data_IF_170251845539
#
_entry.id   IF_170251845539
#
_cell.length_a   1.000
_cell.length_b   1.000
_cell.length_c   1.000
_cell.angle_alpha   90.00
_cell.angle_beta   90.00
_cell.angle_gamma   90.00
#
_symmetry.space_group_name_H-M   'P 1'
#
loop_
_entity.id
_entity.type
_entity.pdbx_description
1 polymer ?
#
# COMPACT_ATOMS: atom_id res chain seq x y z
N UNK A 1 3.85 -5.90 10.47
CA UNK A 1 3.34 -5.90 11.83
C UNK A 1 1.81 -6.36 12.50
N UNK A 2 1.91 -6.17 13.86
CA UNK A 2 0.56 -6.79 14.08
C UNK A 2 -0.73 -5.78 13.60
N UNK A 3 -1.19 -6.70 12.75
CA UNK A 3 -2.87 -6.44 12.36
C UNK A 3 -3.81 -6.29 14.11
N UNK A 4 -4.09 -5.23 14.18
CA UNK A 4 -4.85 -5.02 15.20
C UNK A 4 -6.19 -5.35 15.01
N UNK A 5 -6.96 -4.83 14.06
CA UNK A 5 -8.28 -5.30 13.57
C UNK A 5 -9.12 -3.61 13.53
N UNK A 6 -10.32 -3.97 13.65
CA UNK A 6 -11.05 -2.61 14.35
C UNK A 6 -11.28 -2.36 15.27
N UNK A 7 -10.28 -2.81 16.17
CA UNK A 7 -10.14 -2.30 17.32
C UNK A 7 -9.87 -0.91 18.02
N UNK A 8 -9.86 -0.46 19.26
CA UNK A 8 -9.60 0.91 19.34
C UNK A 8 -8.13 0.72 20.48
N UNK A 9 -6.95 1.20 19.46
CA UNK A 9 -5.48 0.82 19.93
C UNK A 9 -5.37 1.35 21.67
N UNK A 10 -6.08 2.69 21.70
CA UNK A 10 -6.39 3.67 22.92
C UNK A 10 -6.10 2.20 24.48
N UNK A 11 -7.31 1.17 24.12
CA UNK A 11 -8.33 0.47 25.01
C UNK A 11 -7.03 -0.98 25.16
N UNK A 12 -6.00 -1.04 24.07
CA UNK A 12 -5.30 -2.12 24.21
C UNK A 12 -4.77 -2.67 25.39
N UNK A 13 -4.67 -3.98 25.96
CA UNK A 13 -4.01 -4.54 27.16
C UNK A 13 -3.79 -5.25 26.70
N UNK A 14 -2.85 -6.29 27.81
CA UNK A 14 -2.30 -7.72 27.45
C UNK A 14 -2.75 -7.75 29.01
N UNK A 15 -3.65 -9.32 28.97
CA UNK A 15 -3.63 -9.87 29.85
C UNK A 15 -3.78 -11.56 29.48
N UNK A 16 -2.88 -12.48 30.52
CA UNK A 16 -3.04 -14.24 30.15
C UNK A 16 -2.37 -14.35 29.02
N UNK A 17 -1.36 -13.33 28.22
CA UNK A 17 -0.85 -13.63 26.87
C UNK A 17 -1.52 -13.59 25.97
N UNK A 18 -2.99 -12.33 25.80
CA UNK A 18 -3.63 -12.62 24.94
C UNK A 18 -3.49 -10.82 24.73
N UNK A 19 -3.89 -10.35 23.70
CA UNK A 19 -3.88 -8.79 23.66
C UNK A 19 -5.42 -8.87 23.33
N UNK A 20 -6.15 -7.72 24.03
CA UNK A 20 -7.43 -7.44 24.41
C UNK A 20 -7.37 -6.02 24.04
N UNK A 21 -8.45 -5.22 22.99
CA UNK A 21 -9.01 -4.35 22.43
C UNK A 21 -10.50 -3.95 22.77
N UNK A 22 -10.95 -3.29 23.26
CA UNK A 22 -11.98 -2.72 23.32
C UNK A 22 -12.56 -2.22 21.52
N UNK A 23 -13.92 -2.86 20.86
CA UNK A 23 -14.53 -2.55 19.69
C UNK A 23 -15.45 -1.30 19.69
N UNK A 24 -15.00 -0.15 18.62
CA UNK A 24 -15.96 0.93 19.23
C UNK A 24 -17.76 0.30 18.94
N UNK A 25 -18.61 0.92 19.13
CA UNK A 25 -19.72 0.55 19.10
C UNK A 25 -20.10 1.06 17.76
N UNK A 26 -19.82 2.20 16.99
CA UNK A 26 -20.01 2.74 15.81
C UNK A 26 -19.57 1.90 14.58
N UNK A 27 -18.79 0.78 14.66
CA UNK A 27 -18.27 -0.16 13.67
C UNK A 27 -19.05 -1.41 14.11
N UNK A 28 -19.48 -1.42 14.96
CA UNK A 28 -19.88 -3.14 15.74
C UNK A 28 -21.27 -4.09 14.87
N UNK A 29 -22.38 -2.71 13.71
CA UNK A 29 -22.84 -3.31 12.86
C UNK A 29 -22.01 -4.00 11.38
N UNK A 30 -20.73 -3.25 11.29
CA UNK A 30 -19.98 -3.99 10.57
C UNK A 30 -19.47 -5.16 10.51
N UNK A 31 -19.22 -5.17 11.72
CA UNK A 31 -18.47 -6.34 12.65
C UNK A 31 -19.25 -7.61 12.86
N UNK A 32 -20.36 -7.70 12.69
CA UNK A 32 -22.03 -7.93 13.13
C UNK A 32 -21.49 -10.06 12.37
N UNK A 33 -20.88 -9.91 11.44
CA UNK A 33 -20.80 -11.48 10.64
C UNK A 33 -19.20 -12.00 11.37
N UNK A 34 -18.33 -11.20 12.10
CA UNK A 34 -17.02 -11.82 12.87
C UNK A 34 -17.19 -11.93 14.32
N UNK A 35 -18.57 -11.62 15.23
CA UNK A 35 -18.73 -11.41 16.24
C UNK A 35 -18.79 -13.17 16.50
N UNK A 36 -18.02 -13.45 17.58
CA UNK A 36 -17.93 -14.92 18.35
C UNK A 36 -16.75 -15.96 17.09
N UNK A 37 -16.40 -15.04 16.04
CA UNK A 37 -15.88 -15.82 15.10
C UNK A 37 -14.49 -16.17 15.42
N UNK A 38 -13.63 -17.06 16.07
CA UNK A 38 -11.99 -17.18 15.68
C UNK A 38 -11.67 -16.74 14.31
N UNK A 39 -10.49 -15.87 14.08
CA UNK A 39 -10.18 -15.65 12.86
C UNK A 39 -8.46 -15.83 12.91
N UNK A 40 -8.20 -16.75 12.01
CA UNK A 40 -6.61 -17.00 11.99
C UNK A 40 -5.94 -15.30 11.54
N UNK A 41 -4.87 -14.99 12.51
CA UNK A 41 -4.26 -14.05 12.48
C UNK A 41 -2.69 -14.42 11.34
N UNK A 42 -2.15 -13.06 10.96
CA UNK A 42 -1.62 -13.30 10.14
C UNK A 42 -1.62 -13.51 8.63
N UNK A 43 -1.78 -12.48 7.46
CA UNK A 43 -2.25 -12.62 6.41
C UNK A 43 -1.22 -13.00 5.29
N UNK A 44 0.25 -12.83 5.66
CA UNK A 44 0.96 -14.08 4.77
C UNK A 44 2.57 -14.11 5.43
N UNK A 45 3.03 -14.76 5.34
CA UNK A 45 4.35 -15.32 6.08
C UNK A 45 5.09 -15.84 4.84
N UNK A 46 6.40 -16.52 5.70
CA UNK A 46 7.41 -17.48 4.84
C UNK A 46 8.20 -18.26 6.27
N UNK A 47 8.95 -19.27 5.34
CA UNK A 47 9.21 -20.19 6.09
C UNK A 47 10.12 -21.21 5.45
N UNK A 48 11.02 -22.59 5.85
CA UNK A 48 11.45 -23.11 5.56
C UNK A 48 10.28 -24.46 5.73
N UNK A 49 10.44 -25.31 4.03
CA UNK A 49 9.44 -26.40 3.62
C UNK A 49 10.50 -27.59 4.58
N UNK A 50 10.06 -28.62 5.47
CA UNK A 50 10.60 -28.96 6.52
C UNK A 50 9.86 -30.70 6.01
N UNK A 51 8.20 -30.47 5.61
CA UNK A 51 8.01 -31.86 4.91
C UNK A 51 7.45 -31.67 3.76
N UNK A 52 6.65 -32.33 2.79
CA UNK A 52 6.35 -32.53 1.46
C UNK A 52 5.33 -33.87 1.08
N UNK A 53 4.29 -33.42 0.74
CA UNK A 53 3.68 -35.20 -0.18
C UNK A 53 4.83 -35.08 -1.26
N UNK A 54 4.06 -36.54 -1.45
CA UNK A 54 4.94 -37.09 -3.03
C UNK A 54 4.94 -36.14 -3.93
N UNK A 55 3.99 -35.89 -4.65
CA UNK A 55 4.05 -34.85 -5.48
C UNK A 55 4.63 -32.94 -5.67
N UNK A 56 5.29 -32.85 -3.97
CA UNK A 56 6.17 -31.75 -4.05
C UNK A 56 7.32 -31.93 -3.25
N UNK A 57 8.17 -32.49 -3.47
CA UNK A 57 9.67 -33.16 -2.96
C UNK A 57 10.32 -32.15 -3.45
N UNK A 58 10.06 -31.92 -4.45
CA UNK A 58 11.15 -30.15 -5.28
C UNK A 58 11.25 -29.44 -4.19
N UNK A 59 10.06 -29.02 -3.25
CA UNK A 59 10.07 -27.80 -2.33
C UNK A 59 10.86 -28.39 -1.17
N UNK A 60 11.46 -29.42 -0.92
CA UNK A 60 11.94 -29.61 0.07
C UNK A 60 13.23 -29.11 0.88
N UNK A 61 13.46 -28.61 1.67
CA UNK A 61 14.70 -27.67 2.19
C UNK A 61 14.71 -26.21 1.68
N UNK A 62 13.60 -25.81 0.85
CA UNK A 62 13.17 -24.81 -0.13
C UNK A 62 12.61 -23.62 1.35
N UNK A 63 13.41 -22.07 1.02
CA UNK A 63 12.08 -21.21 1.42
C UNK A 63 11.12 -20.42 0.44
N UNK A 64 10.60 -20.43 1.17
CA UNK A 64 8.99 -20.22 0.46
C UNK A 64 7.92 -19.22 1.37
N UNK A 65 7.60 -18.49 0.33
CA UNK A 65 7.02 -17.41 1.14
C UNK A 65 5.51 -17.61 0.71
N UNK A 66 4.19 -17.13 1.22
CA UNK A 66 2.57 -17.63 0.76
C UNK A 66 1.45 -16.93 1.55
N UNK A 67 0.62 -16.58 1.05
CA UNK A 67 -0.27 -15.49 1.41
C UNK A 67 -1.92 -16.87 1.70
N UNK A 68 -2.26 -16.19 2.58
CA UNK A 68 -3.96 -16.98 3.01
C UNK A 68 -3.99 -16.94 4.28
N UNK A 69 -3.81 -16.21 5.16
CA UNK A 69 -4.16 -16.37 6.34
C UNK A 69 -3.46 -17.30 7.75
N UNK A 70 -3.38 -17.32 8.84
CA UNK A 70 -3.37 -17.91 9.97
C UNK A 70 -1.62 -17.95 9.77
N UNK A 71 -0.54 -17.08 9.49
CA UNK A 71 0.71 -17.06 9.41
C UNK A 71 1.49 -16.80 10.89
N UNK A 72 0.75 -16.47 12.10
CA UNK A 72 0.99 -16.62 13.52
C UNK A 72 1.07 -17.80 14.19
N UNK A 73 2.16 -18.83 13.03
CA UNK A 73 2.21 -20.06 13.51
C UNK A 73 3.38 -20.22 13.48
N UNK A 74 4.20 -21.79 14.10
CA UNK A 74 5.42 -22.08 13.90
C UNK A 74 5.59 -23.25 12.99
N UNK A 75 4.18 -23.49 12.45
CA UNK A 75 3.85 -24.61 11.21
C UNK A 75 2.84 -24.52 10.22
N UNK A 76 2.80 -24.21 9.49
CA UNK A 76 1.47 -24.19 8.74
C UNK A 76 1.43 -25.81 7.30
N UNK A 77 0.44 -26.28 6.87
CA UNK A 77 0.46 -27.00 5.75
C UNK A 77 -0.11 -26.41 5.09
N UNK A 78 -0.02 -26.49 3.63
CA UNK A 78 -0.41 -25.72 2.78
C UNK A 78 0.02 -26.45 1.67
N UNK A 79 -1.25 -26.13 0.59
CA UNK A 79 -1.31 -26.28 -1.13
C UNK A 79 0.21 -26.09 -1.19
N UNK A 80 1.51 -27.15 -2.35
CA UNK A 80 2.27 -27.01 -2.73
C UNK A 80 2.29 -25.46 -3.97
N UNK A 81 1.45 -25.38 -4.68
CA UNK A 81 0.69 -24.33 -5.79
C UNK A 81 0.39 -22.98 -4.99
N UNK A 82 0.32 -22.72 -4.04
CA UNK A 82 0.40 -21.32 -3.16
C UNK A 82 1.62 -21.03 -2.34
N UNK A 83 2.82 -21.87 -2.89
CA UNK A 83 4.20 -21.42 -2.17
C UNK A 83 4.89 -20.72 -3.40
N UNK A 84 5.14 -19.56 -3.01
CA UNK A 84 6.53 -18.99 -3.95
C UNK A 84 7.76 -19.63 -3.09
N UNK A 85 8.15 -20.09 -4.36
CA UNK A 85 9.90 -20.46 -4.05
C UNK A 85 10.76 -19.47 -4.16
N UNK A 86 11.26 -18.97 -3.30
CA UNK A 86 12.60 -17.41 -2.88
C UNK A 86 13.97 -18.02 -3.12
N UNK A 87 14.29 -17.24 -3.89
CA UNK A 87 15.70 -16.91 -4.40
C UNK A 87 17.00 -17.94 -3.50
N UNK A 88 17.79 -18.50 -4.18
CA UNK A 88 18.83 -19.43 -2.76
C UNK A 88 19.51 -18.44 -1.58
N UNK A 89 19.80 -18.54 -0.72
CA UNK A 89 20.27 -17.55 0.01
C UNK A 89 19.46 -16.73 0.92
N UNK A 90 18.11 -16.23 0.06
CA UNK A 90 17.58 -16.25 0.76
C UNK A 90 16.64 -16.37 2.61
N UNK A 91 16.77 -15.73 3.07
CA UNK A 91 16.29 -15.97 4.81
C UNK A 91 14.79 -15.64 4.80
N UNK A 92 13.88 -16.83 5.45
CA UNK A 92 12.35 -16.49 5.73
C UNK A 92 12.29 -15.00 6.06
N UNK A 93 12.78 -14.81 7.46
CA UNK A 93 12.21 -13.21 7.81
C UNK A 93 12.32 -11.91 6.84
N UNK A 94 13.42 -12.25 5.68
CA UNK A 94 13.25 -11.04 4.68
C UNK A 94 12.17 -11.03 3.57
N UNK A 95 11.55 -12.11 3.18
CA UNK A 95 10.47 -12.80 2.68
C UNK A 95 8.95 -12.45 3.18
N UNK A 96 8.76 -12.54 4.42
CA UNK A 96 7.45 -12.78 5.05
C UNK A 96 6.56 -11.63 4.61
N UNK A 97 7.19 -10.55 4.29
CA UNK A 97 6.09 -9.97 3.78
C UNK A 97 6.04 -9.60 2.15
N UNK A 98 6.54 -10.67 1.15
CA UNK A 98 6.97 -10.57 -0.41
C UNK A 98 5.29 -10.32 -1.04
N UNK A 99 3.85 -10.50 -0.65
CA UNK A 99 3.12 -10.81 -1.56
C UNK A 99 2.18 -9.79 -1.08
N UNK A 100 1.69 -9.16 -0.06
CA UNK A 100 0.58 -8.15 -0.13
C UNK A 100 1.42 -7.18 -0.22
N UNK A 101 2.04 -6.14 0.10
CA UNK A 101 2.53 -4.67 -0.49
C UNK A 101 3.27 -5.09 -2.00
N UNK A 102 4.14 -6.03 -1.89
CA UNK A 102 4.82 -5.66 -3.15
C UNK A 102 3.89 -5.96 -4.57
N UNK A 103 2.86 -7.10 -4.37
CA UNK A 103 2.16 -7.23 -5.77
C UNK A 103 1.07 -6.39 -5.66
N UNK A 104 0.64 -5.08 -4.46
CA UNK A 104 -0.51 -3.92 -4.80
C UNK A 104 0.76 -2.86 -5.23
N UNK A 105 1.86 -2.93 -4.45
CA UNK A 105 2.55 -1.52 -5.72
C UNK A 105 2.47 -2.24 -7.18
N UNK A 106 3.36 -3.78 -7.47
CA UNK A 106 3.16 -3.86 -8.78
C UNK A 106 1.96 -3.21 -9.49
N UNK A 107 0.67 -3.73 -8.67
CA UNK A 107 -0.83 -3.79 -9.34
C UNK A 107 -0.84 -2.10 -9.89
N UNK A 108 -0.64 -1.67 -9.04
CA UNK A 108 -0.53 0.13 -9.32
C UNK A 108 0.17 0.54 -10.31
N UNK A 109 1.58 -0.08 -10.69
CA UNK A 109 2.37 0.67 -11.63
C UNK A 109 1.42 -0.10 -13.03
N UNK A 110 1.15 -1.09 -12.71
CA UNK A 110 0.39 -2.02 -14.09
C UNK A 110 -0.93 -1.29 -14.53
N UNK A 111 -1.90 -0.69 -13.30
CA UNK A 111 -2.96 -0.69 -13.56
C UNK A 111 -2.64 0.67 -14.57
N UNK A 112 -1.69 1.41 -13.91
CA UNK A 112 -1.40 2.66 -14.30
C UNK A 112 -0.67 2.98 -16.08
N UNK A 113 -0.34 1.37 -16.88
CA UNK A 113 0.25 1.48 -18.18
C UNK A 113 -1.31 0.72 -18.84
N UNK A 114 -1.93 0.03 -18.42
CA UNK A 114 -3.01 -0.52 -18.79
C UNK A 114 -4.51 0.77 -18.74
N UNK A 115 -4.34 1.55 -18.18
CA UNK A 115 -5.14 2.60 -18.20
C UNK A 115 -4.25 3.91 -19.23
N UNK A 116 -3.46 3.59 -19.79
CA UNK A 116 -3.00 4.59 -20.52
C UNK A 116 -2.11 5.73 -19.97
N UNK A 117 -2.20 5.89 -18.31
CA UNK A 117 -1.43 6.61 -17.51
C UNK A 117 -0.02 6.47 -17.68
N UNK A 118 0.61 7.58 -17.37
CA UNK A 118 2.41 8.13 -17.16
C UNK A 118 3.20 7.73 -16.18
N UNK A 119 2.35 8.82 -15.02
CA UNK A 119 3.00 8.88 -13.95
C UNK A 119 1.99 8.79 -12.65
N UNK A 120 2.27 8.52 -11.32
CA UNK A 120 1.36 8.13 -10.20
C UNK A 120 1.49 9.12 -9.09
N UNK A 121 0.26 9.56 -8.85
CA UNK A 121 0.44 10.21 -6.92
C UNK A 121 0.19 9.10 -5.90
N UNK A 122 0.38 9.37 -4.94
CA UNK A 122 0.09 8.15 -3.80
C UNK A 122 0.39 8.52 -2.84
N UNK A 123 -0.82 8.30 -1.55
CA UNK A 123 -0.84 8.85 -0.40
C UNK A 123 -0.09 7.66 0.60
N UNK A 124 0.17 8.15 1.62
CA UNK A 124 0.62 7.43 3.12
C UNK A 124 2.01 6.35 2.28
N UNK A 125 2.79 7.30 1.34
CA UNK A 125 3.88 7.14 0.74
C UNK A 125 4.98 6.74 1.84
N UNK A 126 5.24 6.77 2.80
CA UNK A 126 6.26 6.54 4.06
C UNK A 126 6.07 5.00 4.68
N UNK A 127 4.88 4.39 3.89
CA UNK A 127 4.47 3.25 4.37
C UNK A 127 5.10 1.71 3.71
N UNK A 128 5.00 0.77 4.39
CA UNK A 128 6.15 0.18 3.95
C UNK A 128 5.83 -0.53 2.44
N UNK A 129 4.25 -0.33 1.94
CA UNK A 129 4.10 -0.19 0.37
C UNK A 129 4.45 0.71 -0.29
N UNK A 130 4.20 2.05 -0.24
CA UNK A 130 4.82 3.11 -0.40
C UNK A 130 6.69 3.37 -0.57
N UNK A 131 6.88 2.81 0.38
CA UNK A 131 8.60 2.58 0.24
C UNK A 131 8.85 1.78 -0.96
N UNK A 132 7.94 0.43 -1.13
CA UNK A 132 8.50 -0.40 -2.40
C UNK A 132 7.80 0.23 -3.68
N UNK A 133 7.05 0.77 -3.52
CA UNK A 133 6.17 1.28 -5.07
C UNK A 133 7.82 2.33 -5.34
N UNK A 134 7.77 3.25 -4.20
CA UNK A 134 9.24 4.27 -4.46
C UNK A 134 10.39 3.56 -5.59
N UNK A 135 10.83 2.31 -5.33
CA UNK A 135 11.44 1.44 -5.23
C UNK A 135 11.33 1.10 -7.19
N UNK A 136 10.49 0.29 -7.27
CA UNK A 136 9.42 -0.05 -8.20
C UNK A 136 9.41 1.05 -9.19
N UNK A 137 8.96 2.27 -8.92
CA UNK A 137 9.14 3.35 -10.26
C UNK A 137 10.35 3.49 -10.24
N UNK A 138 11.04 4.02 -9.45
CA UNK A 138 12.74 4.38 -9.93
C UNK A 138 13.01 3.48 -10.92
N UNK A 139 13.05 2.29 -10.32
CA UNK A 139 13.61 1.12 -11.39
C UNK A 139 12.65 0.80 -12.70
N UNK A 140 11.91 1.23 -12.87
CA UNK A 140 10.73 1.15 -14.39
C UNK A 140 10.75 2.37 -15.01
N UNK A 141 11.37 3.24 -14.40
CA UNK A 141 11.44 4.75 -15.32
C UNK A 141 9.83 5.57 -14.89
N UNK A 142 9.09 5.66 -13.99
CA UNK A 142 7.98 5.72 -14.00
C UNK A 142 8.05 7.02 -12.87
N UNK A 143 7.48 8.12 -13.08
CA UNK A 143 7.00 9.05 -11.99
C UNK A 143 6.08 9.25 -11.08
N UNK A 144 6.79 9.30 -9.97
CA UNK A 144 5.61 9.20 -8.60
C UNK A 144 5.91 10.11 -7.76
N UNK A 145 4.67 10.66 -7.64
CA UNK A 145 4.49 12.06 -6.43
C UNK A 145 3.52 10.85 -5.30
N UNK A 146 4.80 11.78 -4.08
CA UNK A 146 4.70 11.41 -2.83
C UNK A 146 3.93 12.11 -1.78
N UNK A 147 2.76 11.58 -1.44
CA UNK A 147 2.01 12.57 -0.38
C UNK A 147 2.55 11.86 1.18
N UNK A 148 2.84 12.76 1.80
CA UNK A 148 3.17 12.33 3.05
C UNK A 148 2.50 12.93 4.60
N UNK A 149 2.37 13.34 5.51
CA UNK A 149 1.56 14.10 7.29
C UNK A 149 3.05 14.35 7.74
N UNK A 150 4.20 14.25 7.56
CA UNK A 150 5.52 14.68 8.45
C UNK A 150 7.08 15.10 7.35
N UNK A 151 7.41 15.98 8.30
CA UNK A 151 8.87 16.11 7.74
C UNK A 151 9.57 14.25 7.79
N UNK A 152 9.97 14.34 9.34
CA UNK A 152 10.53 12.92 8.84
C UNK A 152 10.24 11.96 8.00
N UNK A 153 9.08 11.62 7.49
CA UNK A 153 8.61 10.86 6.27
C UNK A 153 9.22 11.72 4.96
N UNK A 154 8.86 13.16 4.66
CA UNK A 154 9.39 13.50 3.45
C UNK A 154 11.26 13.43 3.51
N UNK A 155 12.05 13.13 4.60
CA UNK A 155 13.44 12.79 4.51
C UNK A 155 13.90 11.56 4.21
N UNK A 156 12.83 10.52 4.71
CA UNK A 156 12.93 8.95 4.77
C UNK A 156 12.90 9.02 3.25
N UNK A 157 11.47 9.37 2.40
CA UNK A 157 11.52 8.81 1.29
C UNK A 157 12.29 9.83 -0.04
N UNK A 158 13.23 10.60 0.41
CA UNK A 158 13.98 11.30 -0.32
C UNK A 158 15.59 10.51 0.33
N UNK A 159 15.62 10.09 1.31
CA UNK A 159 16.50 9.07 1.36
C UNK A 159 16.63 7.73 0.51
N UNK A 160 15.20 7.41 0.06
CA UNK A 160 15.41 6.40 -0.84
C UNK A 160 15.08 6.15 -2.44
N UNK A 161 15.21 7.58 -2.66
CA UNK A 161 15.49 8.01 -4.23
C UNK A 161 14.43 8.75 -4.60
N UNK A 162 13.00 9.36 -3.70
CA UNK A 162 12.42 9.96 -4.07
C UNK A 162 12.46 11.18 -4.44
N UNK A 163 11.92 11.43 -5.72
CA UNK A 163 11.96 12.76 -6.50
C UNK A 163 10.64 13.89 -5.73
N UNK A 164 9.85 13.25 -6.18
CA UNK A 164 8.47 14.56 -5.57
C UNK A 164 7.85 13.98 -4.16
N UNK A 165 7.98 14.94 -3.42
CA UNK A 165 7.36 14.82 -2.22
C UNK A 165 6.56 15.60 -1.37
N UNK A 166 5.45 15.72 -1.47
CA UNK A 166 4.53 16.81 -0.85
C UNK A 166 4.25 16.55 0.85
N UNK A 167 4.52 17.48 1.40
CA UNK A 167 3.72 17.57 2.75
C UNK A 167 2.16 18.03 2.88
N UNK A 168 0.97 16.78 3.70
CA UNK A 168 -0.09 17.71 3.26
C UNK A 168 -0.31 18.38 4.42
N UNK A 169 0.81 18.70 5.39
CA UNK A 169 0.59 19.50 6.81
C UNK A 169 1.12 20.68 6.15
N UNK A 170 1.80 21.05 5.52
CA UNK A 170 2.64 22.35 5.25
C UNK A 170 1.24 23.70 4.30
N UNK A 171 1.59 24.77 4.48
CA UNK A 171 0.46 25.87 4.12
C UNK A 171 0.91 26.14 2.65
N UNK A 172 1.40 25.69 2.25
CA UNK A 172 1.75 25.38 0.69
C UNK A 172 1.29 24.20 -0.11
N UNK A 173 0.83 23.42 0.28
CA UNK A 173 0.75 21.85 0.23
C UNK A 173 0.54 21.83 -1.29
N UNK A 174 -0.63 22.12 -1.36
CA UNK A 174 -1.71 22.68 -2.61
C UNK A 174 -0.85 23.18 -3.87
N UNK A 175 0.10 24.44 -3.84
CA UNK A 175 0.83 24.83 -4.63
C UNK A 175 2.31 23.23 -5.04
N UNK A 176 2.71 22.74 -3.77
CA UNK A 176 3.88 21.99 -3.73
C UNK A 176 3.23 20.72 -4.98
N UNK A 177 1.71 20.26 -4.29
CA UNK A 177 1.29 19.50 -4.94
C UNK A 177 1.23 19.67 -6.78
N UNK A 178 0.82 20.69 -6.96
CA UNK A 178 0.38 21.25 -8.37
C UNK A 178 1.34 21.27 -9.11
N UNK A 179 2.54 21.47 -8.34
CA UNK A 179 4.19 21.90 -9.24
C UNK A 179 4.39 20.29 -9.38
N UNK A 180 4.51 19.50 -8.66
CA UNK A 180 4.66 18.15 -8.93
C UNK A 180 4.16 17.23 -10.11
N UNK A 181 2.73 17.73 -9.82
CA UNK A 181 1.77 17.06 -10.92
C UNK A 181 2.28 17.98 -12.49
N UNK A 182 2.32 19.00 -12.22
CA UNK A 182 2.31 19.79 -13.61
C UNK A 182 3.93 18.83 -14.45
N UNK A 183 5.03 19.24 -13.29
CA UNK A 183 6.32 18.59 -14.35
C UNK A 183 5.99 16.74 -14.17
N UNK A 184 5.30 15.82 -13.61
CA UNK A 184 5.20 14.39 -13.78
C UNK A 184 3.80 14.16 -14.60
N UNK A 185 3.00 15.06 -14.91
CA UNK A 185 1.72 14.83 -15.60
C UNK A 185 1.16 13.71 -15.37
N UNK A 186 1.02 14.35 -13.78
CA UNK A 186 0.51 12.36 -12.97
C UNK A 186 -1.16 12.94 -13.09
N UNK A 187 -1.66 11.54 -13.80
CA UNK A 187 -3.15 11.97 -13.82
C UNK A 187 -4.06 10.37 -13.32
N UNK A 188 -3.44 9.43 -12.14
CA UNK A 188 -3.89 8.74 -11.80
C UNK A 188 -3.19 8.99 -10.27
N UNK A 189 -3.84 9.22 -9.28
CA UNK A 189 -3.88 8.15 -7.94
C UNK A 189 -4.25 7.21 -7.13
N UNK A 190 -3.55 6.61 -5.69
CA UNK A 190 -3.60 6.27 -5.16
C UNK A 190 -3.98 6.44 -3.35
N UNK A 191 -5.41 6.84 -3.01
CA UNK A 191 -5.09 6.61 -1.92
C UNK A 191 -5.70 5.68 -0.77
N UNK A 192 -4.53 6.06 0.02
CA UNK A 192 -4.56 4.78 1.09
C UNK A 192 -5.38 5.67 2.35
N UNK A 193 -5.95 6.86 2.75
CA UNK A 193 -6.45 7.56 3.64
C UNK A 193 -7.68 7.51 3.31
N UNK A 194 -8.36 7.68 2.28
CA UNK A 194 -10.00 6.62 2.24
C UNK A 194 -10.98 7.55 2.66
N UNK A 195 -10.56 8.90 3.65
CA UNK A 195 -11.43 9.65 3.97
C UNK A 195 -11.29 11.57 3.78
N UNK A 196 -12.10 12.20 4.34
CA UNK A 196 -11.52 13.64 4.41
C UNK A 196 -11.78 14.07 2.55
N UNK A 197 -10.64 15.64 2.97
CA UNK A 197 -10.74 16.26 1.27
C UNK A 197 -9.40 15.61 0.22
N UNK A 198 -8.38 14.42 0.58
CA UNK A 198 -7.00 14.48 -0.02
C UNK A 198 -7.67 13.89 -1.57
N UNK A 199 -8.60 13.01 -1.74
CA UNK A 199 -8.89 12.96 -3.07
C UNK A 199 -9.52 13.54 -3.64
N UNK A 200 -9.81 14.54 -3.07
CA UNK A 200 -10.85 15.56 -4.21
C UNK A 200 -9.28 16.80 -4.62
N UNK A 201 -8.61 16.97 -3.53
CA UNK A 201 -7.69 17.96 -3.79
C UNK A 201 -6.50 17.32 -4.54
N UNK A 202 -6.12 16.15 -4.78
CA UNK A 202 -5.63 15.66 -5.38
C UNK A 202 -6.36 15.61 -7.18
N UNK A 203 -7.49 15.59 -7.32
CA UNK A 203 -8.11 15.52 -8.47
C UNK A 203 -8.53 17.20 -8.90
N UNK A 204 -8.26 17.89 -7.98
CA UNK A 204 -8.28 19.38 -8.13
C UNK A 204 -7.23 20.15 -9.24
N UNK A 205 -5.57 19.67 -8.14
CA UNK A 205 -4.48 20.28 -8.50
C UNK A 205 -4.05 19.40 -10.10
N UNK A 206 -4.52 18.08 -10.10
CA UNK A 206 -4.47 17.48 -11.66
C UNK A 206 -5.13 18.26 -12.73
N UNK A 207 -6.32 19.05 -12.32
CA UNK A 207 -6.91 19.78 -13.19
C UNK A 207 -6.19 20.86 -13.00
N UNK A 208 -5.54 21.41 -12.10
CA UNK A 208 -5.16 22.82 -12.31
C UNK A 208 -3.33 22.80 -13.40
N UNK A 209 -2.90 21.39 -13.01
CA UNK A 209 -2.12 20.98 -13.57
C UNK A 209 -1.91 20.91 -15.18
N UNK A 210 -2.88 20.36 -15.70
CA UNK A 210 -3.67 19.65 -17.17
C UNK A 210 -3.77 21.12 -18.05
N UNK A 211 -4.53 22.10 -17.25
CA UNK A 211 -4.82 22.87 -17.37
C UNK A 211 -3.55 24.20 -18.16
N UNK A 212 -2.67 24.34 -17.09
CA UNK A 212 -1.04 24.67 -17.38
C UNK A 212 -0.51 23.84 -18.58
N UNK A 213 -0.71 23.19 -18.74
CA UNK A 213 0.12 21.76 -19.72
C UNK A 213 -0.77 22.43 -21.33
N UNK A 214 -1.95 22.69 -20.83
CA UNK A 214 -3.05 22.66 -22.08
C UNK A 214 -2.09 23.56 -23.18
N UNK A 215 -1.88 23.50 -24.42
CA UNK A 215 -1.92 24.59 -25.71
C UNK A 215 -2.69 25.06 -26.51
N UNK A 216 -4.06 24.71 -26.04
CA UNK A 216 -5.24 25.66 -25.90
C UNK A 216 -5.83 25.79 -25.13
N UNK A 217 -6.30 26.79 -25.47
CA UNK A 217 -7.53 27.41 -24.12
C UNK A 217 -9.00 26.91 -24.32
N UNK A 218 -9.40 26.20 -23.19
CA UNK A 218 -11.17 25.50 -23.25
C UNK A 218 -11.45 26.32 -21.87
N UNK A 219 -13.33 26.93 -22.28
CA UNK A 219 -13.89 27.72 -21.13
C UNK A 219 -14.73 26.39 -20.14
N UNK A 220 -14.06 25.05 -20.99
CA UNK A 220 -14.89 24.01 -19.99
C UNK A 220 -13.65 22.96 -19.16
N UNK A 221 -12.64 23.42 -19.02
CA UNK A 221 -11.39 23.16 -18.35
C UNK A 221 -10.69 21.70 -19.29
N UNK A 222 -9.98 21.23 -18.71
CA UNK A 222 -9.30 19.91 -19.57
C UNK A 222 -9.83 18.55 -19.83
N UNK A 223 -9.85 18.17 -20.74
CA UNK A 223 -10.14 17.10 -21.60
C UNK A 223 -9.63 15.94 -21.24
N UNK A 224 -8.78 15.45 -20.72
CA UNK A 224 -8.01 14.85 -19.95
C UNK A 224 -8.49 13.96 -18.75
N UNK A 225 -8.43 12.41 -18.64
CA UNK A 225 -8.94 11.92 -18.01
C UNK A 225 -8.19 11.86 -16.73
N UNK A 226 -8.75 11.88 -15.48
CA UNK A 226 -8.13 11.92 -14.08
C UNK A 226 -8.94 11.23 -13.50
N UNK A 227 -7.96 10.18 -12.28
CA UNK A 227 -8.83 9.36 -11.46
C UNK A 227 -7.85 9.31 -10.11
N UNK A 228 -8.99 8.82 -9.06
CA UNK A 228 -8.24 8.37 -7.66
C UNK A 228 -8.81 7.26 -7.61
N UNK A 229 -7.92 6.22 -7.59
CA UNK A 229 -8.14 4.92 -6.53
C UNK A 229 -8.07 5.29 -5.26
N UNK A 230 -9.42 5.00 -4.53
CA UNK A 230 -9.46 4.61 -3.40
C UNK A 230 -8.90 3.24 -2.85
N UNK A 231 -8.06 3.02 -1.93
CA UNK A 231 -7.66 1.27 -1.61
C UNK A 231 -7.70 1.09 -0.58
N UNK A 232 -7.50 2.49 0.91
CA UNK A 232 -7.72 2.07 1.87
C UNK A 232 -8.87 3.15 2.87
N UNK A 233 -8.77 2.93 4.35
CA UNK A 233 -9.52 3.74 5.02
C UNK A 233 -8.51 4.03 6.01
N UNK A 234 -7.57 4.53 6.50
CA UNK A 234 -7.10 4.77 7.15
C UNK A 234 -7.11 6.08 8.00
N UNK A 235 -8.58 6.93 7.24
CA UNK A 235 -8.91 8.39 8.06
C UNK A 235 -10.68 7.86 8.08
N UNK A 236 -10.74 6.87 8.26
CA UNK A 236 -12.18 6.64 8.62
C UNK A 236 -12.57 6.95 9.81
#
# INVERSE_FOLDING_TARGET
GLLLGPGDINTLKAENGKIIMDVPTAIMGAMKPRLNVPMPVGNEGSGVVIEAGANAQELMGKVVSVVGGGMYSQYRCLAAASCMVMNEGTEPRDCASSFVNPLTALGMVETMKMEGHTALVHTAAASNLGQMLVKICADDGVQLVNIVRKQEHVDLLKSIGAQFVCNSSDDDFMEQLTVAITETKATLGFDATGGGELAGKILTCMEVAARKNATEYSPYGSTEHKQVYIYGGLNQ
#
